data_IF_705630046143
#
_entry.id   IF_705630046143
#
_cell.length_a   1.000
_cell.length_b   1.000
_cell.length_c   1.000
_cell.angle_alpha   90.00
_cell.angle_beta   90.00
_cell.angle_gamma   90.00
#
_symmetry.space_group_name_H-M   'P 1'
#
loop_
_entity.id
_entity.type
_entity.pdbx_description
1 polymer ?
#
# COMPACT_ATOMS: atom_id res chain seq x y z
N UNK A 1 -17.03 -5.42 0.58
CA UNK A 1 -15.54 -5.65 1.52
C UNK A 1 -14.83 -6.52 0.77
N UNK A 2 -13.10 -6.56 1.05
CA UNK A 2 -12.05 -7.39 0.73
C UNK A 2 -12.49 -8.54 1.08
N UNK A 3 -11.88 -9.41 0.45
CA UNK A 3 -11.73 -10.87 0.74
C UNK A 3 -10.15 -10.94 1.47
N UNK A 4 -9.09 -10.71 1.07
CA UNK A 4 -7.76 -10.67 1.96
C UNK A 4 -7.51 -9.37 2.29
N UNK A 5 -6.59 -8.98 3.02
CA UNK A 5 -5.56 -8.43 3.71
C UNK A 5 -3.87 -9.14 3.75
N UNK A 6 -3.14 -8.31 2.75
CA UNK A 6 -1.75 -8.77 3.19
C UNK A 6 -1.13 -7.82 3.66
N UNK A 7 0.25 -7.83 4.32
CA UNK A 7 1.16 -7.03 5.43
C UNK A 7 2.57 -7.32 4.83
N UNK A 8 3.10 -7.17 4.09
CA UNK A 8 4.22 -7.60 2.97
C UNK A 8 5.47 -6.75 4.12
N UNK A 9 6.34 -7.11 4.41
CA UNK A 9 7.52 -6.99 5.32
C UNK A 9 8.52 -5.95 3.88
N UNK A 10 8.58 -6.36 2.94
CA UNK A 10 9.37 -5.10 1.75
C UNK A 10 8.65 -5.44 0.66
N UNK A 11 8.63 -4.22 0.02
CA UNK A 11 8.24 -3.67 -1.46
C UNK A 11 8.44 -4.87 -2.65
N UNK A 12 9.38 -5.90 -2.41
CA UNK A 12 9.20 -6.86 -3.49
C UNK A 12 8.06 -7.83 -3.40
N UNK A 13 7.83 -8.55 -1.82
CA UNK A 13 6.68 -8.83 -1.38
C UNK A 13 5.13 -8.00 -1.91
N UNK A 14 5.17 -6.97 -1.65
CA UNK A 14 4.41 -6.09 -1.97
C UNK A 14 3.82 -6.23 -3.64
N UNK A 15 4.99 -6.03 -4.64
CA UNK A 15 4.67 -6.20 -5.22
C UNK A 15 4.61 -7.46 -6.25
N UNK A 16 4.82 -8.42 -5.66
CA UNK A 16 4.25 -10.14 -5.79
C UNK A 16 3.19 -10.08 -5.61
N UNK A 17 2.53 -9.41 -4.36
CA UNK A 17 1.12 -9.55 -4.15
C UNK A 17 0.66 -8.83 -5.08
N UNK A 18 0.78 -7.71 -5.08
CA UNK A 18 -0.46 -6.62 -6.44
C UNK A 18 0.24 -7.73 -8.14
N UNK A 19 1.16 -8.12 -8.36
CA UNK A 19 0.91 -9.06 -9.65
C UNK A 19 0.06 -10.29 -9.45
N UNK A 20 -0.32 -10.90 -8.25
CA UNK A 20 -0.57 -12.42 -8.07
C UNK A 20 -2.13 -11.87 -8.54
N UNK A 21 -3.08 -10.91 -7.29
CA UNK A 21 -4.53 -10.49 -8.15
C UNK A 21 -4.31 -9.94 -9.38
N UNK A 22 -3.78 -9.37 -10.11
CA UNK A 22 -3.72 -8.75 -11.53
C UNK A 22 -4.21 -7.74 -11.32
N UNK A 23 -4.05 -6.28 -10.73
CA UNK A 23 -4.94 -5.15 -10.56
C UNK A 23 -6.26 -5.40 -9.55
N UNK A 24 -6.43 -6.50 -9.42
CA UNK A 24 -7.98 -6.21 -8.20
C UNK A 24 -7.34 -6.48 -6.71
N UNK A 25 -6.08 -6.19 -6.62
CA UNK A 25 -5.29 -5.51 -5.45
C UNK A 25 -4.60 -4.11 -5.14
N UNK A 26 -5.45 -3.47 -3.86
CA UNK A 26 -5.12 -1.77 -3.60
C UNK A 26 -4.17 -2.00 -2.61
N UNK A 27 -3.18 -1.00 -2.59
CA UNK A 27 -2.39 -0.99 -1.62
C UNK A 27 -2.96 0.20 -0.80
N UNK A 28 -2.61 -0.02 0.93
CA UNK A 28 -3.12 1.15 1.93
C UNK A 28 -2.05 1.12 2.39
N UNK A 29 -2.32 2.57 2.90
CA UNK A 29 -1.21 3.07 3.59
C UNK A 29 -2.31 3.81 4.92
N UNK A 30 -1.93 4.63 5.40
CA UNK A 30 -2.68 5.70 6.90
C UNK A 30 -4.55 5.70 6.09
N UNK A 31 -4.85 4.55 4.68
CA UNK A 31 -5.85 4.28 4.38
C UNK A 31 -7.46 5.44 5.14
N UNK A 32 -7.08 7.02 5.41
CA UNK A 32 -8.34 7.68 5.58
C UNK A 32 -9.16 7.68 4.45
N UNK A 33 -8.90 8.04 3.38
CA UNK A 33 -9.62 8.31 1.93
C UNK A 33 -9.87 6.69 1.65
N UNK A 34 -9.61 5.91 1.44
CA UNK A 34 -9.86 4.49 0.75
C UNK A 34 -10.66 3.67 1.77
N UNK A 35 -10.82 3.57 2.48
CA UNK A 35 -11.74 2.97 3.51
C UNK A 35 -12.52 3.42 3.08
N UNK A 36 -13.01 5.18 3.31
CA UNK A 36 -14.77 5.98 3.16
C UNK A 36 -14.52 5.27 1.29
N UNK A 37 -13.87 5.51 0.89
CA UNK A 37 -14.34 4.69 -1.01
C UNK A 37 -15.02 3.29 -0.90
N UNK A 38 -14.00 2.72 -0.37
CA UNK A 38 -14.24 0.95 -0.30
C UNK A 38 -15.89 0.99 0.57
N UNK A 39 -16.38 2.04 1.13
CA UNK A 39 -17.53 1.77 1.45
C UNK A 39 -18.64 1.90 0.97
N UNK A 40 -18.40 3.28 0.08
CA UNK A 40 -19.01 3.71 -0.95
C UNK A 40 -19.64 3.34 -1.31
N UNK A 41 -18.43 1.82 -1.80
CA UNK A 41 -18.99 0.70 -2.85
C UNK A 41 -18.09 1.38 -4.28
N UNK A 42 -17.17 2.15 -4.01
CA UNK A 42 -16.00 2.66 -5.43
C UNK A 42 -15.29 1.30 -5.27
N UNK A 43 -14.34 1.47 -6.09
CA UNK A 43 -13.50 0.25 -6.50
C UNK A 43 -13.49 -0.73 -5.98
N UNK A 44 -14.10 -1.59 -6.42
CA UNK A 44 -14.26 -3.39 -5.77
C UNK A 44 -12.93 -3.70 -5.67
N UNK A 45 -12.05 -3.97 -4.62
CA UNK A 45 -10.78 -4.92 -4.79
C UNK A 45 -11.04 -6.02 -3.79
N UNK A 46 -10.37 -7.13 -4.62
CA UNK A 46 -10.32 -8.34 -3.50
C UNK A 46 -9.17 -8.52 -2.61
N UNK A 47 -8.47 -7.43 -2.72
CA UNK A 47 -7.12 -7.62 -1.49
C UNK A 47 -6.66 -6.29 -1.21
N UNK A 48 -6.35 -6.24 0.21
CA UNK A 48 -5.40 -4.94 0.40
C UNK A 48 -3.93 -5.01 0.78
N UNK A 49 -3.35 -4.30 0.09
CA UNK A 49 -1.83 -4.49 0.28
C UNK A 49 -1.38 -3.65 1.59
N UNK A 50 -0.99 -3.96 2.54
CA UNK A 50 -0.62 -2.83 3.70
C UNK A 50 0.56 -2.47 3.73
N UNK A 51 1.31 -1.54 3.33
CA UNK A 51 2.96 -1.45 3.04
C UNK A 51 3.37 -0.44 4.31
N UNK A 52 2.53 -0.18 5.51
CA UNK A 52 2.62 0.68 6.37
C UNK A 52 3.97 -0.05 7.51
N UNK A 53 4.21 -1.49 7.47
CA UNK A 53 5.35 -2.11 8.43
C UNK A 53 6.49 -2.04 6.97
N UNK A 54 6.57 -1.56 5.79
CA UNK A 54 7.81 -1.69 4.68
C UNK A 54 8.95 -0.83 5.71
N UNK A 55 10.00 -1.23 5.93
CA UNK A 55 10.99 -0.66 6.29
C UNK A 55 11.46 0.33 5.41
N UNK A 56 11.64 1.50 5.92
CA UNK A 56 12.38 2.49 4.58
C UNK A 56 10.88 3.11 4.41
N UNK A 57 9.92 3.05 3.65
CA UNK A 57 8.85 3.97 3.51
C UNK A 57 8.38 4.95 4.50
N UNK A 58 9.17 5.28 5.78
CA UNK A 58 8.52 5.58 6.71
C UNK A 58 9.74 7.25 6.96
N UNK A 59 10.36 6.73 6.01
CA UNK A 59 11.83 7.96 6.17
C UNK A 59 11.87 9.12 5.71
N UNK A 60 12.23 10.19 6.40
CA UNK A 60 12.98 11.48 5.74
C UNK A 60 14.59 11.74 5.70
N UNK A 61 15.05 11.31 4.25
CA UNK A 61 16.60 11.37 4.21
C UNK A 61 17.14 12.49 3.11
N UNK A 62 18.19 12.87 3.77
CA UNK A 62 19.17 14.31 2.54
C UNK A 62 20.09 12.90 1.54
N UNK A 63 19.96 13.44 0.46
CA UNK A 63 20.78 12.66 -0.37
C UNK A 63 21.48 13.71 -1.67
N UNK A 64 22.70 14.66 -1.28
CA UNK A 64 22.81 15.38 -1.45
C UNK A 64 22.11 16.81 -1.78
N UNK A 65 21.95 17.23 -2.70
CA UNK A 65 20.72 18.74 -2.59
C UNK A 65 19.37 17.91 -2.36
N UNK A 66 19.07 16.63 -2.23
CA UNK A 66 17.69 15.91 -2.77
C UNK A 66 17.58 15.97 -0.88
N UNK A 67 15.89 16.20 -0.77
CA UNK A 67 15.60 15.03 0.50
C UNK A 67 14.54 14.11 0.05
N UNK A 68 14.89 12.77 0.07
CA UNK A 68 13.74 12.31 -0.18
C UNK A 68 12.64 11.79 0.83
N UNK A 69 11.33 11.75 0.58
CA UNK A 69 10.71 11.90 2.09
C UNK A 69 9.63 10.50 1.41
N UNK A 70 9.86 9.36 2.50
CA UNK A 70 8.90 8.34 2.52
C UNK A 70 7.51 8.39 1.72
N UNK A 71 7.02 7.25 1.29
CA UNK A 71 5.45 7.68 0.50
C UNK A 71 3.98 6.99 1.82
N UNK A 72 4.62 6.29 2.93
CA UNK A 72 3.70 6.29 4.11
C UNK A 72 4.13 7.23 5.09
#
# INVERSE_FOLDING_TARGET
MWQSYEMPTSVGEALETLARFDGQAQIIAGGTDLIIELQEGKHPVECLVDITNIPGLDQIEQLGDWIMVGPN
#
